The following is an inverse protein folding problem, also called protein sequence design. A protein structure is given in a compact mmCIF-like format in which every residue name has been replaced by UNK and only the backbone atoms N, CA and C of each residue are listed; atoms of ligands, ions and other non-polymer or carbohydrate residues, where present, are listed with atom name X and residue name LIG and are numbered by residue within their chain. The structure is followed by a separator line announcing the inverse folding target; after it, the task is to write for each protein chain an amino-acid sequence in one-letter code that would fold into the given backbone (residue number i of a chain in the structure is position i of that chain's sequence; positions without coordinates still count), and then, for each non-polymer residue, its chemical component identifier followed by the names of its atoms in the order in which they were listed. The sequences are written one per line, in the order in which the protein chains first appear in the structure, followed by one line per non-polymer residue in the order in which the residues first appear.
data_IF_396439117067
#
_entry.id   IF_396439117067
#
_cell.length_a   1.000
_cell.length_b   1.000
_cell.length_c   1.000
_cell.angle_alpha   90.00
_cell.angle_beta   90.00
_cell.angle_gamma   90.00
#
_symmetry.space_group_name_H-M   'P 1'
#
loop_
_entity.id
_entity.type
_entity.pdbx_description
1 polymer ?
#
# COMPACT_ATOMS: atom_id res chain seq x y z
N UNK A 1 21.25 20.80 -10.57
CA UNK A 1 21.94 21.18 -9.33
C UNK A 1 20.99 21.37 -8.53
N UNK A 2 19.79 22.05 -8.89
CA UNK A 2 19.09 22.28 -7.85
C UNK A 2 18.12 21.23 -7.10
N UNK A 3 17.84 20.27 -8.00
CA UNK A 3 17.26 19.04 -7.57
C UNK A 3 18.13 18.14 -6.44
N UNK A 4 19.94 17.81 -6.88
CA UNK A 4 20.72 17.97 -6.21
C UNK A 4 20.63 18.32 -4.80
N UNK A 5 20.31 19.14 -4.58
CA UNK A 5 20.36 20.52 -3.52
C UNK A 5 19.00 20.28 -2.45
N UNK A 6 18.38 20.12 -3.02
CA UNK A 6 16.80 19.73 -2.53
C UNK A 6 16.54 18.25 -1.63
N UNK A 7 17.13 17.01 -2.38
CA UNK A 7 17.17 15.95 -1.86
C UNK A 7 18.17 15.55 -0.76
N UNK A 8 19.46 16.88 -0.91
CA UNK A 8 20.12 16.75 0.29
C UNK A 8 20.05 17.89 1.52
N UNK A 9 19.08 18.62 1.03
CA UNK A 9 18.29 19.27 2.13
C UNK A 9 17.22 18.50 2.51
N UNK A 10 15.93 17.78 2.15
CA UNK A 10 15.60 16.65 2.79
C UNK A 10 16.53 15.75 3.62
N UNK A 11 17.36 15.18 2.78
CA UNK A 11 18.33 13.80 3.79
C UNK A 11 18.73 14.71 4.82
N UNK A 12 19.09 15.74 5.00
CA UNK A 12 19.57 16.30 6.62
C UNK A 12 18.36 16.93 6.99
N UNK A 13 16.84 17.29 6.62
CA UNK A 13 15.80 17.50 7.59
C UNK A 13 15.40 16.16 8.27
N UNK A 14 15.67 15.15 7.18
CA UNK A 14 15.03 14.32 7.84
C UNK A 14 16.00 13.29 8.85
N UNK A 15 17.34 13.48 8.46
CA UNK A 15 18.21 13.18 9.75
C UNK A 15 18.01 13.84 11.45
N UNK A 16 17.88 14.69 11.35
CA UNK A 16 17.47 15.48 12.77
C UNK A 16 15.98 14.97 12.73
N UNK A 17 15.04 14.65 12.17
CA UNK A 17 13.43 14.94 12.72
C UNK A 17 13.82 13.15 12.74
N UNK A 18 14.36 12.30 12.46
CA UNK A 18 14.73 10.38 12.69
C UNK A 18 15.12 10.84 14.24
N UNK A 19 16.28 11.37 14.42
CA UNK A 19 17.30 11.21 15.68
C UNK A 19 16.27 12.05 17.07
N UNK A 20 14.50 12.87 16.84
CA UNK A 20 13.38 13.03 17.81
C UNK A 20 12.42 12.46 17.49
N UNK A 21 12.68 11.08 16.58
CA UNK A 21 11.27 9.78 16.67
C UNK A 21 11.23 9.23 17.55
N UNK A 22 10.52 9.17 18.47
CA UNK A 22 10.23 7.83 19.98
C UNK A 22 10.14 6.81 19.24
N UNK A 23 11.06 6.05 20.24
CA UNK A 23 10.48 4.59 20.11
C UNK A 23 9.31 3.72 19.79
N UNK A 24 8.19 4.39 19.89
CA UNK A 24 6.91 3.95 19.41
C UNK A 24 6.79 4.32 18.11
N UNK A 25 7.18 5.08 17.46
CA UNK A 25 7.16 5.68 16.67
C UNK A 25 8.21 5.13 15.59
N UNK A 26 9.40 4.40 15.57
CA UNK A 26 10.17 3.63 15.27
C UNK A 26 9.39 2.45 14.71
N UNK A 27 9.00 1.74 16.36
CA UNK A 27 8.15 0.43 15.87
C UNK A 27 7.08 0.35 14.91
N UNK A 28 6.56 1.36 15.11
CA UNK A 28 5.11 1.70 14.49
C UNK A 28 5.77 1.23 12.78
N UNK A 29 6.92 2.36 12.21
CA UNK A 29 7.24 2.46 11.07
C UNK A 29 7.90 1.16 10.51
N UNK A 30 8.64 0.33 11.36
CA UNK A 30 9.41 -0.93 11.36
C UNK A 30 8.57 -1.66 11.05
N UNK A 31 7.49 -1.70 11.57
CA UNK A 31 6.08 -2.89 11.84
C UNK A 31 5.38 -2.69 10.74
N UNK A 32 4.83 -1.68 9.90
CA UNK A 32 4.27 -0.99 8.79
C UNK A 32 5.20 -1.72 7.74
N UNK A 33 6.51 -1.28 7.64
CA UNK A 33 7.27 -1.40 6.84
C UNK A 33 7.71 -2.99 6.58
N UNK A 34 7.52 -3.70 7.71
CA UNK A 34 7.70 -5.70 7.54
C UNK A 34 6.08 -5.69 7.45
N UNK A 35 4.96 -5.20 7.74
CA UNK A 35 3.86 -5.86 7.27
C UNK A 35 3.70 -5.79 5.75
N UNK A 36 3.69 -4.59 5.72
CA UNK A 36 3.58 -3.65 3.97
C UNK A 36 4.14 -4.18 2.67
N UNK A 37 5.40 -4.28 3.25
CA UNK A 37 6.43 -5.14 1.84
C UNK A 37 7.03 -6.05 2.56
N UNK A 38 7.56 -6.81 3.56
CA UNK A 38 8.63 -7.52 3.83
C UNK A 38 7.29 -8.85 3.51
N UNK A 39 6.36 -8.75 4.30
CA UNK A 39 5.70 -9.82 4.20
C UNK A 39 4.13 -9.45 2.70
N UNK A 40 4.27 -8.81 2.58
CA UNK A 40 3.55 -8.73 1.15
C UNK A 40 4.67 -9.41 0.36
N UNK A 41 5.73 -8.50 -0.20
CA UNK A 41 6.51 -9.01 -1.08
C UNK A 41 7.09 -10.83 -0.79
N UNK A 42 6.95 -10.81 0.03
CA UNK A 42 7.14 -12.96 0.10
C UNK A 42 6.22 -13.22 -0.35
N UNK A 43 4.99 -13.05 0.21
CA UNK A 43 3.63 -13.84 -0.31
C UNK A 43 3.37 -13.46 -2.10
N UNK A 44 3.54 -12.54 -2.32
CA UNK A 44 3.53 -12.20 -3.55
C UNK A 44 4.69 -12.97 -4.88
N UNK A 45 6.19 -13.17 -4.04
CA UNK A 45 6.99 -13.98 -4.97
C UNK A 45 6.20 -15.97 -4.56
N UNK A 46 5.66 -16.27 -3.92
CA UNK A 46 5.14 -17.78 -3.59
C UNK A 46 3.82 -17.45 -4.21
N UNK A 47 3.07 -16.12 -4.62
CA UNK A 47 2.02 -16.77 -5.58
C UNK A 47 2.52 -16.50 -6.98
N UNK A 48 3.14 -15.62 -7.04
CA UNK A 48 3.58 -16.05 -8.99
C UNK A 48 3.51 -17.64 -8.88
N UNK A 49 4.91 -18.31 -7.78
CA UNK A 49 5.22 -19.35 -8.33
C UNK A 49 4.12 -20.48 -8.36
N UNK A 50 3.21 -20.08 -7.34
CA UNK A 50 1.79 -21.33 -7.23
C UNK A 50 0.80 -21.38 -8.11
N UNK A 51 0.67 -20.08 -8.19
CA UNK A 51 -0.65 -19.40 -9.11
C UNK A 51 -0.44 -18.91 -10.31
N UNK A 52 0.91 -18.70 -10.74
CA UNK A 52 1.65 -18.26 -11.85
C UNK A 52 1.52 -16.44 -11.87
N UNK A 53 1.89 -15.44 -12.73
CA UNK A 53 1.86 -14.18 -12.95
C UNK A 53 0.47 -13.22 -12.80
N UNK A 54 -0.22 -14.33 -14.09
CA UNK A 54 -1.70 -13.90 -14.61
C UNK A 54 -2.66 -13.47 -13.62
N UNK A 55 -3.10 -15.40 -12.89
CA UNK A 55 -3.87 -14.77 -11.45
C UNK A 55 -3.30 -14.03 -10.17
N UNK A 56 -1.91 -13.88 -10.08
CA UNK A 56 -1.08 -13.43 -9.13
C UNK A 56 -1.55 -11.57 -9.25
N UNK A 57 -1.56 -11.29 -10.26
CA UNK A 57 -1.76 -9.55 -10.90
C UNK A 57 -3.40 -9.65 -10.89
N UNK A 58 -4.57 -10.38 -11.02
CA UNK A 58 -5.44 -10.53 -10.70
C UNK A 58 -6.25 -10.38 -9.18
N UNK A 59 -5.50 -11.00 -8.09
CA UNK A 59 -5.56 -10.94 -7.31
C UNK A 59 -5.38 -10.08 -6.36
N UNK A 60 -4.15 -9.68 -6.63
CA UNK A 60 -3.15 -8.21 -6.31
C UNK A 60 -3.61 -7.05 -6.36
N UNK A 61 -5.15 -7.11 -7.79
CA UNK A 61 -5.78 -6.17 -8.33
C UNK A 61 -7.59 -5.65 -7.74
N UNK A 62 -7.52 -6.96 -6.54
CA UNK A 62 -8.56 -6.83 -6.13
C UNK A 62 -8.31 -5.88 -4.17
N UNK A 63 -7.47 -4.99 -4.36
CA UNK A 63 -6.73 -4.17 -3.44
C UNK A 63 -7.89 -3.34 -2.97
N UNK A 64 -8.72 -2.31 -4.23
CA UNK A 64 -9.67 -1.69 -3.58
C UNK A 64 -10.55 -2.00 -2.91
N UNK A 65 -11.47 -3.24 -3.08
CA UNK A 65 -12.26 -4.30 -2.18
C UNK A 65 -11.72 -4.08 -0.48
N UNK A 66 -10.57 -4.51 -0.25
CA UNK A 66 -9.80 -4.79 0.45
C UNK A 66 -9.82 -3.06 1.41
N UNK A 67 -9.04 -2.07 1.27
CA UNK A 67 -8.94 -0.88 1.15
C UNK A 67 -10.32 -0.23 1.43
N UNK A 68 -12.07 -0.61 0.69
CA UNK A 68 -13.14 -0.24 1.11
C UNK A 68 -13.35 -0.76 2.18
N UNK A 69 -13.23 -2.36 2.60
CA UNK A 69 -13.57 -2.97 3.69
C UNK A 69 -12.74 -2.96 4.53
N UNK A 70 -11.32 -2.58 4.98
CA UNK A 70 -10.20 -1.93 5.78
C UNK A 70 -10.54 -0.47 6.47
N UNK A 71 -10.89 0.41 5.33
CA UNK A 71 -11.34 1.52 5.80
C UNK A 71 -12.72 2.24 6.71
N UNK A 72 -13.78 1.03 6.03
CA UNK A 72 -15.20 1.41 6.64
C UNK A 72 -14.55 0.90 8.30
N UNK A 73 -13.79 -1.02 9.11
CA UNK A 73 -13.92 -1.57 9.68
C UNK A 73 -12.84 -0.80 10.59
N UNK A 74 -11.63 -0.01 10.12
CA UNK A 74 -10.18 0.41 10.64
C UNK A 74 -10.48 1.88 11.41
N UNK A 75 -10.84 2.75 10.43
CA UNK A 75 -10.38 3.71 10.34
C UNK A 75 -12.48 4.43 10.35
N UNK A 76 -13.42 3.69 10.55
CA UNK A 76 -14.99 4.00 10.32
C UNK A 76 -15.16 5.49 9.66
N UNK A 77 -14.63 5.57 8.79
CA UNK A 77 -14.91 6.41 7.83
C UNK A 77 -16.51 6.14 7.07
N UNK A 78 -16.97 7.39 6.59
CA UNK A 78 -18.76 7.16 6.28
C UNK A 78 -17.74 6.92 4.56
N UNK A 79 -18.66 5.53 4.27
CA UNK A 79 -18.56 5.28 2.61
C UNK A 79 -19.40 6.16 1.96
N UNK A 80 -19.17 6.80 1.19
CA UNK A 80 -19.64 8.04 0.38
C UNK A 80 -20.09 6.81 -1.13
N UNK A 81 -21.19 7.25 -1.52
CA UNK A 81 -21.59 6.13 -2.92
C UNK A 81 -20.93 6.52 -3.72
N UNK A 82 -19.79 7.95 -3.73
CA UNK A 82 -18.86 7.84 -4.82
C UNK A 82 -17.62 7.01 -5.03
N UNK A 83 -17.05 6.35 -3.42
CA UNK A 83 -16.21 5.60 -3.21
C UNK A 83 -17.09 4.31 -3.42
N UNK A 84 -18.24 4.05 -3.23
CA UNK A 84 -18.49 2.42 -4.08
C UNK A 84 -18.53 2.22 -5.39
N UNK A 85 -19.05 3.39 -6.11
CA UNK A 85 -18.89 3.40 -7.38
C UNK A 85 -17.41 3.34 -8.21
N UNK A 86 -16.63 4.08 -7.84
CA UNK A 86 -15.25 3.57 -7.71
C UNK A 86 -14.01 2.47 -7.66
N UNK A 87 -14.94 1.94 -6.38
CA UNK A 87 -14.54 0.73 -5.91
C UNK A 87 -15.09 -0.37 -7.55
N UNK A 88 -16.55 -0.35 -7.67
CA UNK A 88 -17.71 -1.07 -8.19
C UNK A 88 -16.65 -1.05 -9.79
N UNK A 89 -16.22 0.46 -10.41
CA UNK A 89 -15.91 0.64 -11.42
C UNK A 89 -14.04 -0.34 -11.61
N UNK A 90 -13.78 -0.07 -10.79
CA UNK A 90 -12.30 -0.81 -10.15
C UNK A 90 -12.51 -2.15 -10.79
N UNK A 91 -13.16 -2.89 -10.19
CA UNK A 91 -13.28 -4.28 -10.18
C UNK A 91 -13.69 -5.11 -11.21
N UNK A 92 -14.65 -3.78 -11.89
CA UNK A 92 -15.18 -4.36 -13.43
C UNK A 92 -13.53 -4.35 -14.56
N UNK A 93 -13.50 -3.40 -14.36
CA UNK A 93 -11.69 -3.21 -15.19
C UNK A 93 -11.01 -4.42 -15.11
N UNK A 94 -10.84 -4.48 -13.53
CA UNK A 94 -10.03 -5.81 -13.22
C UNK A 94 -10.90 -7.31 -13.74
N UNK A 95 -11.91 -7.28 -13.50
CA UNK A 95 -12.39 -8.53 -14.05
C UNK A 95 -12.78 -8.34 -15.88
N UNK A 96 -12.58 -7.20 -16.69
CA UNK A 96 -12.59 -7.27 -17.94
C UNK A 96 -10.54 -7.56 -18.42
N UNK A 97 -10.16 -7.46 -17.39
CA UNK A 97 -8.34 -7.47 -17.53
C UNK A 97 -8.01 -9.08 -17.45
N UNK A 98 -8.85 -9.90 -16.77
CA UNK A 98 -9.06 -11.05 -15.69
C UNK A 98 -9.32 -11.91 -16.98
N UNK A 99 -10.10 -11.40 -17.81
CA UNK A 99 -10.56 -12.20 -19.13
C UNK A 99 -9.83 -12.45 -20.06
#
# INVERSE_FOLDING_TARGET
MLVTIAVVQSGASLSQNLSRLSRRTMLIVALSGILSQGVSGLLFVVALGEIGAGQTVVLLSTAPLWGLVLSALVLREPITRWVIVGSVLALVGIALFAL
#
